data_IF_570811197425
#
_entry.id   IF_570811197425
#
_cell.length_a   1.000
_cell.length_b   1.000
_cell.length_c   1.000
_cell.angle_alpha   90.00
_cell.angle_beta   90.00
_cell.angle_gamma   90.00
#
_symmetry.space_group_name_H-M   'P 1'
#
loop_
_entity.id
_entity.type
_entity.pdbx_description
1 polymer ?
#
# COMPACT_ATOMS: atom_id res chain seq x y z
N UNK A 1 -3.38 -22.75 -9.17
CA UNK A 1 -2.54 -21.72 -9.16
C UNK A 1 -3.18 -20.18 -8.85
N UNK A 2 -2.64 -19.30 -7.99
CA UNK A 2 -3.62 -18.05 -7.74
C UNK A 2 -2.89 -16.92 -8.76
N UNK A 3 -3.58 -16.01 -9.23
CA UNK A 3 -3.81 -15.32 -10.30
C UNK A 3 -2.85 -14.17 -9.11
N UNK A 4 -2.17 -12.95 -10.14
CA UNK A 4 -1.80 -12.25 -9.47
C UNK A 4 -3.35 -11.17 -9.14
N UNK A 5 -3.99 -11.13 -9.86
CA UNK A 5 -5.69 -10.03 -9.41
C UNK A 5 -5.93 -10.77 -8.48
N UNK A 6 -5.60 -12.20 -7.79
CA UNK A 6 -6.34 -13.24 -6.72
C UNK A 6 -5.53 -12.62 -5.34
N UNK A 7 -4.17 -12.23 -5.35
CA UNK A 7 -3.17 -12.00 -4.65
C UNK A 7 -3.69 -10.57 -3.94
N UNK A 8 -3.80 -10.20 -5.62
CA UNK A 8 -4.36 -8.03 -4.88
C UNK A 8 -5.76 -7.99 -4.13
N UNK A 9 -6.64 -9.15 -4.85
CA UNK A 9 -7.93 -9.59 -3.86
C UNK A 9 -8.01 -9.85 -2.71
N UNK A 10 -7.14 -10.74 -2.27
CA UNK A 10 -6.82 -10.85 -1.17
C UNK A 10 -5.59 -10.35 0.09
N UNK A 11 -5.47 -9.39 -0.35
CA UNK A 11 -4.12 -8.65 0.32
C UNK A 11 -4.39 -7.38 1.17
N UNK A 12 -5.79 -7.03 1.25
CA UNK A 12 -6.29 -6.35 1.89
C UNK A 12 -6.48 -4.56 1.70
N UNK A 13 -6.01 -4.43 0.35
CA UNK A 13 -4.94 -3.31 -0.07
C UNK A 13 -5.80 -3.17 -1.69
N UNK A 14 -5.71 -1.37 -2.37
CA UNK A 14 -6.20 -1.26 -3.26
C UNK A 14 -4.69 -1.37 -4.38
N UNK A 15 -5.44 -1.55 -5.95
CA UNK A 15 -3.76 -1.67 -6.57
C UNK A 15 -3.04 -0.96 -6.33
N UNK A 16 -3.38 0.60 -6.04
CA UNK A 16 -2.64 1.69 -5.78
C UNK A 16 -1.68 1.46 -4.20
N UNK A 17 -2.21 1.18 -3.44
CA UNK A 17 -1.86 1.29 -2.28
C UNK A 17 -0.64 -0.04 -2.57
N UNK A 18 -0.96 -0.77 -3.14
CA UNK A 18 0.00 -2.41 -3.42
C UNK A 18 0.70 -1.95 -4.30
N UNK A 19 0.87 -0.99 -5.01
CA UNK A 19 1.79 -0.32 -5.89
C UNK A 19 3.04 0.60 -5.15
N UNK A 20 2.38 1.51 -4.15
CA UNK A 20 3.63 2.18 -3.63
C UNK A 20 4.14 1.34 -2.34
N UNK A 21 3.24 0.36 -1.41
CA UNK A 21 4.03 -0.41 -0.74
C UNK A 21 5.23 -1.67 -1.25
N UNK A 22 4.80 -1.87 -2.54
CA UNK A 22 5.61 -2.79 -3.92
C UNK A 22 7.23 -1.29 -4.01
N UNK A 23 6.75 -0.17 -4.18
CA UNK A 23 7.67 0.46 -4.21
C UNK A 23 8.83 1.31 -3.07
N UNK A 24 8.28 1.05 -1.73
CA UNK A 24 8.41 1.15 -0.49
C UNK A 24 9.68 -0.14 -0.37
N UNK A 25 8.98 -0.98 -0.11
CA UNK A 25 9.78 -1.99 -0.28
C UNK A 25 10.79 -2.99 -0.84
N UNK A 26 10.93 -1.72 -1.98
CA UNK A 26 11.97 -2.72 -3.05
C UNK A 26 11.25 -4.37 -3.80
N UNK A 27 9.99 -4.86 -3.47
CA UNK A 27 9.63 -6.23 -4.05
C UNK A 27 8.88 -6.01 -5.25
N UNK A 28 9.01 -7.54 -5.31
CA UNK A 28 7.52 -7.43 -7.17
C UNK A 28 6.03 -7.32 -6.17
N UNK A 29 5.24 -6.55 -6.69
CA UNK A 29 3.62 -6.65 -5.97
C UNK A 29 2.96 -7.37 -5.84
N UNK A 30 3.65 -8.69 -6.35
CA UNK A 30 2.92 -10.30 -5.55
C UNK A 30 3.50 -10.88 -4.16
N UNK A 31 4.61 -9.91 -3.55
CA UNK A 31 5.16 -9.92 -2.72
C UNK A 31 4.67 -8.92 -1.37
N UNK A 32 4.67 -7.76 -2.22
CA UNK A 32 3.69 -6.78 -1.23
C UNK A 32 2.83 -7.07 -0.91
N UNK A 33 1.56 -8.15 -1.99
CA UNK A 33 0.19 -8.57 -1.40
C UNK A 33 0.05 -9.35 -0.28
N UNK A 34 1.16 -10.54 -0.22
CA UNK A 34 1.14 -11.74 0.20
C UNK A 34 1.68 -10.79 2.29
N UNK A 35 2.59 -9.46 2.00
CA UNK A 35 3.17 -8.99 2.97
C UNK A 35 1.96 -8.15 3.20
N UNK A 36 1.50 -7.24 2.56
CA UNK A 36 0.05 -6.76 3.55
C UNK A 36 -1.11 -7.68 4.09
N UNK A 37 -1.46 -8.42 3.29
CA UNK A 37 -2.34 -9.69 4.13
C UNK A 37 -2.02 -9.92 5.59
N UNK A 38 -0.45 -10.27 6.07
CA UNK A 38 0.08 -10.81 7.02
C UNK A 38 0.29 -9.31 7.77
N UNK A 39 0.60 -8.21 7.13
CA UNK A 39 0.91 -7.19 8.29
C UNK A 39 -0.63 -6.74 8.97
N UNK A 40 -0.98 -6.85 7.74
CA UNK A 40 -2.80 -6.03 8.90
C UNK A 40 -3.44 -6.95 9.77
N UNK A 41 -3.44 -7.63 9.63
CA UNK A 41 -3.69 -8.90 10.91
C UNK A 41 -2.47 -8.72 12.19
N UNK A 42 -1.83 -7.62 12.05
CA UNK A 42 -0.46 -7.28 13.25
C UNK A 42 -1.45 -6.34 14.18
N UNK A 43 -0.90 -6.10 15.46
CA UNK A 43 -1.51 -4.93 16.32
C UNK A 43 -0.99 -3.06 15.35
N UNK A 44 0.08 -3.22 15.11
CA UNK A 44 0.41 -2.14 14.34
C UNK A 44 0.32 -2.15 12.89
N UNK A 45 -0.19 -3.01 12.59
CA UNK A 45 -0.09 -3.17 10.87
C UNK A 45 -0.98 -2.32 9.80
N UNK A 46 -1.57 -1.84 10.65
CA UNK A 46 -2.25 -0.04 9.38
C UNK A 46 -1.29 0.54 9.67
N UNK A 47 -0.41 0.87 11.10
CA UNK A 47 0.47 2.38 11.09
C UNK A 47 1.40 1.76 9.88
N UNK A 48 1.87 0.69 10.36
CA UNK A 48 2.88 -0.14 9.33
C UNK A 48 2.84 0.32 7.64
N UNK A 49 1.40 0.29 7.02
CA UNK A 49 1.25 0.24 6.77
C UNK A 49 1.12 1.86 5.23
N UNK A 50 0.10 2.30 6.45
CA UNK A 50 -0.12 3.93 6.27
C UNK A 50 1.19 4.64 6.59
N UNK A 51 2.37 4.07 7.25
CA UNK A 51 3.84 4.92 7.19
C UNK A 51 4.31 4.77 5.65
N UNK A 52 4.36 3.33 5.31
CA UNK A 52 4.90 3.42 3.96
C UNK A 52 3.91 3.69 3.12
N UNK A 53 2.73 4.37 2.79
CA UNK A 53 1.61 4.97 1.61
C UNK A 53 2.34 6.72 2.09
N UNK A 54 2.65 6.93 3.24
CA UNK A 54 2.97 8.51 3.03
C UNK A 54 4.27 8.48 3.04
N UNK A 55 5.30 7.83 3.45
CA UNK A 55 6.63 7.54 2.62
C UNK A 55 6.60 7.81 0.77
N UNK A 56 6.25 7.28 0.19
CA UNK A 56 5.81 7.26 -1.10
C UNK A 56 5.44 7.85 -1.63
N UNK A 57 4.12 8.38 -1.31
CA UNK A 57 3.36 9.89 -1.78
C UNK A 57 4.12 11.00 -1.34
N UNK A 58 4.76 11.08 -0.04
CA UNK A 58 6.02 12.30 -0.08
C UNK A 58 6.99 12.16 -0.98
N UNK A 59 7.62 11.18 -1.42
CA UNK A 59 8.96 11.22 -1.83
C UNK A 59 8.53 11.54 -3.73
N UNK A 60 7.19 10.50 -3.97
CA UNK A 60 6.39 11.22 -5.43
C UNK A 60 6.07 12.54 -5.61
N UNK A 61 5.93 13.32 -4.55
CA UNK A 61 5.59 14.21 -4.11
C UNK A 61 6.35 15.61 -4.64
N UNK A 62 7.73 15.25 -3.81
CA UNK A 62 8.96 15.87 -3.87
C UNK A 62 9.97 15.89 -5.41
N UNK A 63 9.46 14.67 -6.06
CA UNK A 63 10.16 14.30 -6.78
C UNK A 63 9.19 14.61 -8.56
N UNK A 64 8.21 15.38 -8.17
CA UNK A 64 7.01 15.29 -8.96
C UNK A 64 6.73 14.29 -10.44
N UNK A 65 6.39 12.90 -9.55
CA UNK A 65 6.37 11.74 -10.28
C UNK A 65 4.95 11.58 -10.65
N UNK A 66 4.69 10.80 -11.98
CA UNK A 66 3.29 10.88 -12.65
C UNK A 66 2.29 9.85 -11.34
N UNK A 67 2.90 9.06 -10.48
CA UNK A 67 2.33 8.25 -9.77
C UNK A 67 1.77 8.89 -8.45
N UNK A 68 2.36 10.32 -8.74
CA UNK A 68 1.89 10.92 -6.85
C UNK A 68 0.10 10.86 -7.07
N UNK A 69 -0.77 11.40 -7.79
CA UNK A 69 -2.13 11.31 -7.39
C UNK A 69 -2.92 9.68 -7.06
N UNK A 70 -2.04 9.06 -7.98
CA UNK A 70 -2.69 7.40 -7.44
C UNK A 70 -2.56 7.39 -6.63
N UNK A 71 -1.23 7.16 -5.92
CA UNK A 71 -1.07 6.95 -4.38
C UNK A 71 -1.14 7.86 -3.16
N UNK A 72 -1.34 8.97 -3.47
CA UNK A 72 -2.18 10.19 -2.86
C UNK A 72 -3.48 9.23 -2.50
N UNK A 73 -4.34 9.13 -3.63
CA UNK A 73 -5.89 8.90 -3.65
C UNK A 73 -5.92 7.35 -2.49
N UNK A 74 -4.78 6.82 -2.95
CA UNK A 74 -4.85 5.21 -2.16
C UNK A 74 -4.52 5.31 -0.73
N UNK A 75 -3.80 6.61 -0.30
CA UNK A 75 -3.36 7.12 1.56
C UNK A 75 -4.60 7.68 1.37
N UNK A 76 -5.55 8.08 0.99
CA UNK A 76 -6.60 9.14 1.49
C UNK A 76 -8.05 8.03 1.72
N UNK A 77 -7.97 6.97 0.88
CA UNK A 77 -8.64 5.32 0.98
C UNK A 77 -8.29 4.91 2.13
N UNK A 78 -7.13 4.57 2.61
CA UNK A 78 -6.51 4.04 3.20
C UNK A 78 -6.74 4.29 4.86
N UNK A 79 -6.35 5.52 4.91
CA UNK A 79 -6.90 6.53 6.22
C UNK A 79 -8.62 6.46 6.66
N UNK A 80 -9.14 6.42 5.25
CA UNK A 80 -10.52 6.81 5.54
C UNK A 80 -11.26 5.28 6.51
N UNK A 81 -10.57 4.51 5.29
CA UNK A 81 -11.24 2.77 6.11
C UNK A 81 -10.38 2.37 7.48
N UNK A 82 -9.14 2.67 7.75
CA UNK A 82 -8.24 2.56 9.19
C UNK A 82 -8.12 4.04 10.07
N UNK A 83 -9.21 4.30 10.71
CA UNK A 83 -8.73 5.61 11.41
C UNK A 83 -8.23 5.20 12.78
N UNK A 84 -7.33 5.91 13.19
CA UNK A 84 -6.21 5.84 13.90
C UNK A 84 -7.64 6.29 15.38
N UNK A 85 -7.61 5.32 16.28
CA UNK A 85 -8.25 4.66 17.63
C UNK A 85 -7.09 5.47 18.30
#
# INVERSE_FOLDING_TARGET
MLSLTDCVAFSGLTPEQLDAVACFKHVPTVVAAEWAETVLDQPDGCATVEAALEAEVKLAHDHHLETEEGWQHGLEEFCHDHPHE
#
